data_IF_667267715835
#
_entry.id   IF_667267715835
#
_cell.length_a   1.000
_cell.length_b   1.000
_cell.length_c   1.000
_cell.angle_alpha   90.00
_cell.angle_beta   90.00
_cell.angle_gamma   90.00
#
_symmetry.space_group_name_H-M   'P 1'
#
loop_
_entity.id
_entity.type
_entity.pdbx_description
1 polymer ?
#
# COMPACT_ATOMS: atom_id res chain seq x y z
N UNK A 1 21.04 -2.09 1.35
CA UNK A 1 20.24 -1.29 2.42
C UNK A 1 18.40 -1.47 2.06
N UNK A 2 17.38 -1.78 2.19
CA UNK A 2 16.16 -2.26 2.08
C UNK A 2 15.41 -1.50 1.84
N UNK A 3 14.68 -1.39 0.58
CA UNK A 3 13.74 -0.84 -0.09
C UNK A 3 11.93 -0.40 0.66
N UNK A 4 12.86 0.60 1.99
CA UNK A 4 11.34 0.93 2.68
C UNK A 4 10.87 1.51 2.45
N UNK A 5 10.74 2.64 0.91
CA UNK A 5 9.64 3.03 0.29
C UNK A 5 8.36 2.03 -0.20
N UNK A 6 9.10 1.30 -0.73
CA UNK A 6 7.77 -0.06 -1.08
C UNK A 6 7.51 -0.95 -0.48
N UNK A 7 7.71 -1.17 0.91
CA UNK A 7 7.29 -1.92 1.49
C UNK A 7 5.58 -1.20 2.89
N UNK A 8 6.39 0.01 2.96
CA UNK A 8 5.62 1.10 3.64
C UNK A 8 3.89 1.06 2.75
N UNK A 9 3.52 1.22 1.75
CA UNK A 9 3.11 1.34 0.86
C UNK A 9 1.89 0.35 0.88
N UNK A 10 2.42 -1.22 1.13
CA UNK A 10 1.78 -2.61 0.96
C UNK A 10 1.17 -2.79 2.65
N UNK A 11 1.97 -2.03 3.35
CA UNK A 11 1.84 -2.35 4.78
C UNK A 11 0.42 -1.48 4.92
N UNK A 12 0.88 -0.82 4.63
CA UNK A 12 -0.43 0.06 5.14
C UNK A 12 -2.01 -0.39 4.37
N UNK A 13 -1.38 -0.46 3.55
CA UNK A 13 -3.01 -1.17 2.23
C UNK A 13 -3.91 -1.94 3.25
N UNK A 14 -2.39 -3.10 3.41
CA UNK A 14 -3.18 -4.54 4.42
C UNK A 14 -3.78 -4.01 6.01
N UNK A 15 -2.72 -3.11 6.38
CA UNK A 15 -3.27 -2.83 8.02
C UNK A 15 -4.75 -1.87 7.56
N UNK A 16 -5.03 -1.09 7.09
CA UNK A 16 -6.15 -0.38 6.04
C UNK A 16 -7.16 -0.98 5.74
N UNK A 17 -6.83 -2.03 4.90
CA UNK A 17 -7.88 -3.11 4.11
C UNK A 17 -8.13 -4.13 5.06
N UNK A 18 -7.53 -4.67 6.28
CA UNK A 18 -8.25 -5.48 7.64
C UNK A 18 -9.05 -4.87 8.05
N UNK A 19 -8.55 -3.58 8.72
CA UNK A 19 -9.24 -2.50 9.68
C UNK A 19 -10.60 -2.33 9.33
N UNK A 20 -11.16 -2.31 7.89
CA UNK A 20 -11.90 -1.27 6.80
C UNK A 20 -13.08 -2.95 6.75
N UNK A 21 -12.25 -3.86 6.50
CA UNK A 21 -12.64 -5.32 6.26
C UNK A 21 -13.38 -6.06 7.14
N UNK A 22 -12.63 -6.13 8.83
CA UNK A 22 -13.35 -6.23 9.41
C UNK A 22 -14.64 -5.97 10.13
N UNK A 23 -14.93 -4.61 10.10
CA UNK A 23 -15.95 -3.60 10.20
C UNK A 23 -16.89 -3.85 9.35
N UNK A 24 -16.54 -3.44 7.48
CA UNK A 24 -17.31 -3.95 6.47
C UNK A 24 -18.29 -5.16 6.87
N UNK A 25 -17.13 -6.48 7.36
CA UNK A 25 -17.58 -8.22 7.29
C UNK A 25 -18.66 -7.80 8.53
N UNK A 26 -18.22 -7.49 9.69
CA UNK A 26 -19.62 -7.61 10.54
C UNK A 26 -21.16 -6.76 10.31
N UNK A 27 -20.65 -5.33 9.73
CA UNK A 27 -22.15 -4.82 9.18
C UNK A 27 -22.85 -5.35 8.34
N UNK A 28 -22.25 -6.03 6.93
CA UNK A 28 -23.45 -6.62 6.13
C UNK A 28 -22.68 -8.16 5.70
N UNK A 29 -22.38 -8.48 5.93
CA UNK A 29 -22.24 -10.13 6.10
C UNK A 29 -22.38 -10.92 7.40
N UNK A 30 -22.31 -9.90 8.53
CA UNK A 30 -22.65 -10.77 9.48
C UNK A 30 -21.28 -12.10 9.95
N UNK A 31 -20.11 -11.49 8.96
CA UNK A 31 -19.15 -12.37 9.17
C UNK A 31 -17.44 -11.45 8.85
N UNK A 32 -17.00 -12.06 9.91
CA UNK A 32 -15.50 -11.52 9.90
C UNK A 32 -14.82 -11.89 9.25
N UNK A 33 -14.78 -13.31 8.87
CA UNK A 33 -13.77 -13.75 7.95
C UNK A 33 -13.80 -13.84 6.45
N UNK A 34 -15.60 -12.79 5.95
CA UNK A 34 -16.10 -12.71 4.64
C UNK A 34 -15.17 -11.27 4.49
N UNK A 35 -15.34 -10.43 5.41
CA UNK A 35 -14.79 -8.77 5.92
C UNK A 35 -13.40 -8.74 5.87
N UNK A 36 -12.86 -9.65 6.40
CA UNK A 36 -11.41 -9.76 6.37
C UNK A 36 -10.98 -10.10 4.70
N UNK A 37 -11.14 -11.06 3.88
CA UNK A 37 -10.84 -11.89 2.72
C UNK A 37 -10.94 -10.31 1.60
N UNK A 38 -12.54 -9.95 1.71
CA UNK A 38 -12.97 -8.95 0.80
C UNK A 38 -11.78 -7.38 1.09
N UNK A 39 -11.66 -6.84 2.38
CA UNK A 39 -10.73 -5.82 2.85
C UNK A 39 -9.20 -6.22 2.74
N UNK A 40 -8.73 -7.32 3.07
CA UNK A 40 -7.30 -7.35 2.55
C UNK A 40 -7.15 -7.64 1.22
N UNK A 41 -8.10 -8.08 0.56
CA UNK A 41 -8.20 -8.19 -0.98
C UNK A 41 -7.68 -6.16 -1.26
N UNK A 42 -8.94 -5.79 -1.28
CA UNK A 42 -9.25 -4.56 -1.57
C UNK A 42 -7.61 -3.36 -1.56
N UNK A 43 -7.49 -3.97 -0.08
CA UNK A 43 -6.08 -3.20 0.66
C UNK A 43 -4.88 -3.44 0.27
N UNK A 44 -4.35 -4.47 -0.44
CA UNK A 44 -3.17 -4.76 -0.49
C UNK A 44 -3.32 -4.43 -2.74
N UNK A 45 -4.81 -4.42 -3.25
CA UNK A 45 -4.74 -3.84 -4.60
C UNK A 45 -4.65 -2.18 -4.39
N UNK A 46 -4.82 -1.82 -3.37
CA UNK A 46 -5.19 0.04 -3.41
C UNK A 46 -3.47 -0.23 -2.81
N UNK A 47 -2.91 -0.94 -1.94
CA UNK A 47 -1.43 -0.53 -1.31
C UNK A 47 -0.70 -0.81 -2.64
N UNK A 48 -0.70 -2.00 -3.60
CA UNK A 48 0.15 -2.06 -4.36
C UNK A 48 -0.15 -0.94 -5.50
N UNK A 49 -1.07 -0.31 -5.77
CA UNK A 49 -1.14 0.49 -6.59
C UNK A 49 -0.86 2.05 -5.66
N UNK A 50 -0.88 2.21 -4.99
CA UNK A 50 0.10 3.40 -4.13
C UNK A 50 0.98 3.14 -4.66
N UNK A 51 1.83 2.06 -3.74
CA UNK A 51 3.38 1.90 -4.20
C UNK A 51 4.14 2.01 -5.64
N UNK A 52 3.24 1.74 -6.71
CA UNK A 52 3.41 1.66 -7.80
C UNK A 52 3.35 3.27 -8.12
N UNK A 53 2.76 3.96 -8.05
CA UNK A 53 2.67 5.49 -7.93
C UNK A 53 4.04 6.45 -7.15
N UNK A 54 4.21 6.21 -6.05
CA UNK A 54 5.42 6.54 -4.99
C UNK A 54 6.70 5.98 -5.66
N UNK A 55 6.51 5.15 -6.57
CA UNK A 55 8.14 4.61 -7.68
C UNK A 55 7.95 5.78 -8.71
N UNK A 56 7.07 6.44 -8.96
CA UNK A 56 7.43 6.69 -10.40
C UNK A 56 7.77 8.42 -9.77
N UNK A 57 7.54 8.83 -8.73
CA UNK A 57 8.18 9.71 -8.15
C UNK A 57 8.55 10.09 -7.44
N UNK A 58 9.86 9.15 -6.89
CA UNK A 58 10.83 8.82 -6.68
C UNK A 58 12.37 8.73 -7.57
N UNK A 59 11.52 8.75 -8.81
CA UNK A 59 12.81 8.82 -10.53
C UNK A 59 13.16 9.97 -10.55
N UNK A 60 13.03 11.22 -10.41
CA UNK A 60 13.08 12.61 -10.74
C UNK A 60 14.64 13.33 -9.76
N UNK A 61 15.17 12.24 -8.57
CA UNK A 61 16.83 12.63 -8.52
C UNK A 61 17.52 13.40 -9.36
N UNK A 62 17.44 14.07 -9.79
CA UNK A 62 18.48 14.45 -10.91
C UNK A 62 20.17 14.55 -10.71
N UNK A 63 20.95 13.23 -10.96
CA UNK A 63 22.14 13.42 -10.72
C UNK A 63 22.95 14.87 -10.87
N UNK A 64 23.35 15.48 -9.57
CA UNK A 64 23.85 16.88 -9.68
C UNK A 64 25.19 16.33 -10.61
N UNK A 65 25.25 16.87 -11.98
CA UNK A 65 26.14 16.91 -12.84
C UNK A 65 27.21 17.07 -12.02
N UNK A 66 28.60 16.84 -11.33
CA UNK A 66 29.65 17.21 -10.97
C UNK A 66 30.71 17.10 -11.89
N UNK A 67 30.50 17.71 -13.01
CA UNK A 67 31.21 18.13 -14.17
C UNK A 67 31.62 19.75 -13.52
N UNK A 68 32.79 19.75 -13.46
CA UNK A 68 33.83 20.95 -13.04
C UNK A 68 34.25 20.85 -11.83
N UNK A 69 35.06 20.19 -10.96
CA UNK A 69 36.37 20.96 -10.16
C UNK A 69 37.61 20.24 -10.03
#
# INVERSE_FOLDING_TARGET
>A
MGNAGAHNGLIYGIILGLLAGVWMGMLFFDNVGVGIGVGVGVGVVAGLAYDSRQRRRGGDEKPIDRERA
#
